data_IF_338031507333
#
_entry.id   IF_338031507333
#
_cell.length_a   1.000
_cell.length_b   1.000
_cell.length_c   1.000
_cell.angle_alpha   90.00
_cell.angle_beta   90.00
_cell.angle_gamma   90.00
#
_symmetry.space_group_name_H-M   'P 1'
#
loop_
_entity.id
_entity.type
_entity.pdbx_description
1 polymer ?
#
# COMPACT_ATOMS: atom_id res chain seq x y z
N UNK A 1 14.35 -3.44 -13.55
CA UNK A 1 15.58 -4.72 -13.17
C UNK A 1 14.81 -5.58 -12.49
N UNK A 2 13.89 -4.48 -11.28
CA UNK A 2 13.26 -5.66 -10.29
C UNK A 2 11.52 -5.59 -10.15
N UNK A 3 11.08 -4.98 -11.20
CA UNK A 3 9.74 -4.85 -11.63
C UNK A 3 9.07 -6.16 -12.10
N UNK A 4 8.12 -6.83 -10.94
CA UNK A 4 7.31 -8.21 -11.13
C UNK A 4 8.31 -9.02 -10.35
N UNK A 5 9.22 -8.78 -9.26
CA UNK A 5 10.07 -9.80 -9.01
C UNK A 5 9.62 -10.44 -7.72
N UNK A 6 8.27 -10.02 -6.99
CA UNK A 6 7.73 -10.10 -5.62
C UNK A 6 8.53 -9.24 -5.02
N UNK A 7 9.87 -8.41 -5.04
CA UNK A 7 10.62 -7.87 -3.90
C UNK A 7 9.89 -6.60 -3.43
N UNK A 8 8.79 -6.19 -3.95
CA UNK A 8 8.22 -4.84 -3.27
C UNK A 8 7.21 -5.40 -2.45
N UNK A 9 6.53 -6.70 -2.97
CA UNK A 9 5.51 -7.42 -1.49
C UNK A 9 6.53 -7.80 -0.27
N UNK A 10 7.55 -8.10 -0.28
CA UNK A 10 8.60 -8.66 0.92
C UNK A 10 8.74 -7.57 1.39
N UNK A 11 9.15 -6.24 1.11
CA UNK A 11 9.60 -5.16 2.01
C UNK A 11 8.05 -4.49 2.26
N UNK A 12 6.73 -4.27 1.68
CA UNK A 12 6.03 -4.04 2.12
C UNK A 12 5.43 -4.94 3.73
N UNK A 13 5.78 -6.30 3.57
CA UNK A 13 5.33 -7.32 4.31
C UNK A 13 6.50 -6.55 5.87
N UNK A 14 7.26 -6.73 5.59
CA UNK A 14 7.94 -6.25 6.56
C UNK A 14 8.00 -5.19 7.31
N UNK A 15 7.57 -3.72 6.80
CA UNK A 15 7.23 -2.62 7.23
C UNK A 15 5.88 -2.72 7.79
N UNK A 16 4.75 -3.28 6.72
CA UNK A 16 3.61 -3.62 7.73
C UNK A 16 3.78 -4.24 8.99
N UNK A 17 4.51 -5.41 9.15
CA UNK A 17 4.31 -5.96 10.51
C UNK A 17 5.04 -5.02 11.00
N UNK A 18 6.19 -4.44 11.02
CA UNK A 18 6.83 -3.94 11.92
C UNK A 18 5.72 -2.38 12.46
N UNK A 19 5.14 -1.71 11.85
CA UNK A 19 4.69 -0.71 11.86
C UNK A 19 3.09 -1.13 13.02
N UNK A 20 2.62 -2.58 12.76
CA UNK A 20 1.36 -3.56 13.10
C UNK A 20 2.01 -3.57 14.73
N UNK A 21 2.78 -4.40 14.37
CA UNK A 21 3.24 -5.58 15.45
C UNK A 21 4.45 -4.88 16.57
N UNK A 22 5.13 -4.35 16.25
CA UNK A 22 6.25 -3.65 17.50
C UNK A 22 6.02 -2.14 17.48
N UNK A 23 5.47 -1.31 16.43
CA UNK A 23 5.12 0.07 16.80
C UNK A 23 3.59 0.13 17.57
N UNK A 24 3.12 -0.64 17.01
CA UNK A 24 1.37 -0.69 17.40
C UNK A 24 0.33 0.40 16.94
N UNK A 25 1.07 0.46 15.73
CA UNK A 25 0.11 1.58 15.06
C UNK A 25 -1.29 1.19 14.74
N UNK A 26 -2.03 1.96 14.72
CA UNK A 26 -3.86 1.69 14.54
C UNK A 26 -4.00 2.29 12.99
N UNK A 27 -3.32 2.49 12.72
CA UNK A 27 -3.36 2.54 10.53
C UNK A 27 -1.89 2.68 10.02
N UNK A 28 -1.92 2.32 9.02
CA UNK A 28 -0.61 2.31 8.07
C UNK A 28 -1.12 3.23 6.73
N UNK A 29 -1.50 4.52 6.28
CA UNK A 29 -1.58 4.69 4.59
C UNK A 29 -0.80 5.04 4.20
N UNK A 30 -1.41 4.96 2.45
CA UNK A 30 -0.53 4.96 1.67
C UNK A 30 -1.16 6.10 0.38
N UNK A 31 -0.54 6.51 -0.42
CA UNK A 31 -0.95 7.41 -1.00
C UNK A 31 -0.11 7.44 -2.52
N UNK A 32 -0.57 7.18 -4.13
CA UNK A 32 -0.05 7.40 -5.38
C UNK A 32 -0.81 8.85 -6.21
N UNK A 33 -0.10 8.97 -7.22
CA UNK A 33 -1.46 9.63 -8.16
C UNK A 33 -2.23 8.82 -8.55
N UNK A 34 -3.42 9.34 -9.01
CA UNK A 34 -4.90 8.66 -8.90
C UNK A 34 -4.53 7.97 -10.33
N UNK A 35 -3.56 8.38 -11.15
CA UNK A 35 -3.22 7.78 -12.73
C UNK A 35 -2.66 7.28 -12.51
N UNK A 36 -2.12 6.51 -11.78
CA UNK A 36 -0.61 5.09 -11.39
C UNK A 36 -1.63 3.88 -11.07
N UNK A 37 -2.44 3.83 -11.84
CA UNK A 37 -3.05 2.36 -12.01
C UNK A 37 -2.22 1.28 -11.53
N UNK A 38 -1.34 0.94 -12.12
CA UNK A 38 -0.03 -0.06 -11.65
C UNK A 38 0.30 -0.05 -10.00
N UNK A 39 0.42 1.36 -9.68
CA UNK A 39 1.01 1.38 -8.04
C UNK A 39 -0.38 1.28 -7.31
N UNK A 40 -0.84 1.28 -7.65
CA UNK A 40 -3.07 1.31 -6.92
C UNK A 40 -3.37 -0.39 -6.97
N UNK A 41 -2.95 -1.12 -7.99
CA UNK A 41 -3.19 -2.47 -8.15
C UNK A 41 -2.17 -3.29 -7.28
N UNK A 42 -0.91 -2.75 -7.19
CA UNK A 42 -0.15 -3.31 -6.14
C UNK A 42 -0.53 -3.40 -4.63
N UNK A 43 -0.80 -1.68 -4.62
CA UNK A 43 -1.26 -1.87 -2.89
C UNK A 43 -2.53 -2.34 -2.73
N UNK A 44 -3.76 -2.55 -3.19
CA UNK A 44 -4.67 -3.21 -3.78
C UNK A 44 -4.49 -5.19 -3.23
N UNK A 45 -3.26 -5.13 -4.04
CA UNK A 45 -2.81 -6.74 -4.37
C UNK A 45 -2.46 -7.24 -2.94
N UNK A 46 -1.75 -5.96 -2.18
CA UNK A 46 -1.13 -6.12 -0.55
C UNK A 46 -2.44 -5.75 0.42
N UNK A 47 -3.54 -6.21 0.24
CA UNK A 47 -5.04 -6.07 1.07
C UNK A 47 -5.21 -4.56 1.64
N UNK A 48 -4.27 -3.42 0.91
CA UNK A 48 -5.35 -2.08 1.10
C UNK A 48 -6.55 -1.70 0.24
N UNK A 49 -7.39 -1.12 1.39
CA UNK A 49 -8.95 -0.40 0.79
C UNK A 49 -8.89 0.74 0.82
N UNK A 50 -9.17 1.07 -0.77
CA UNK A 50 -9.25 2.57 -1.33
C UNK A 50 -10.65 3.25 -0.75
N UNK A 51 -10.10 4.58 0.22
CA UNK A 51 -10.65 5.88 0.89
C UNK A 51 -11.23 7.06 0.07
N UNK A 52 -10.59 7.35 -0.80
CA UNK A 52 -10.68 8.79 -1.98
C UNK A 52 -9.79 8.85 -2.59
N UNK A 53 -10.31 9.84 -2.99
CA UNK A 53 -8.97 10.74 -4.03
C UNK A 53 -9.21 12.15 -4.02
N UNK A 54 -7.95 13.07 -3.38
CA UNK A 54 -7.93 13.83 -2.89
C UNK A 54 -7.62 14.38 -4.42
N UNK A 55 -8.45 15.21 -4.61
CA UNK A 55 -8.85 16.89 -5.90
C UNK A 55 -8.02 17.38 -5.71
N UNK A 56 -6.85 17.49 -6.81
CA UNK A 56 -5.89 18.52 -6.83
C UNK A 56 -4.67 18.83 -5.80
N UNK A 57 -4.22 17.67 -5.26
CA UNK A 57 -3.62 17.46 -3.77
C UNK A 57 -2.24 17.93 -3.40
N UNK A 58 -1.14 17.67 -4.81
CA UNK A 58 -0.09 18.15 -4.95
C UNK A 58 0.61 18.41 -6.58
N UNK A 59 1.53 19.21 -6.08
CA UNK A 59 2.56 19.81 -7.28
C UNK A 59 2.99 18.31 -7.82
N UNK A 60 3.25 17.69 -9.20
CA UNK A 60 4.27 17.04 -9.56
C UNK A 60 5.31 17.49 -10.08
N UNK A 61 6.66 16.81 -10.15
CA UNK A 61 7.68 17.21 -10.61
C UNK A 61 7.94 17.82 -11.78
N UNK A 62 7.14 17.25 -12.62
CA UNK A 62 6.94 17.96 -14.23
C UNK A 62 5.99 19.29 -14.14
N UNK A 63 5.52 19.60 -13.13
CA UNK A 63 4.40 20.88 -13.24
C UNK A 63 2.94 19.97 -13.09
N UNK A 64 2.10 21.55 -12.63
CA UNK A 64 1.21 20.67 -12.79
C UNK A 64 0.15 20.14 -11.68
N UNK A 65 -0.96 19.75 -11.70
CA UNK A 65 -1.67 19.46 -10.10
C UNK A 65 -1.75 17.57 -10.08
N UNK A 66 -1.81 17.14 -9.15
CA UNK A 66 -2.50 15.68 -8.92
C UNK A 66 -3.00 15.31 -8.40
N UNK A 67 -3.95 14.60 -8.59
CA UNK A 67 -5.01 13.92 -7.41
C UNK A 67 -4.14 12.70 -7.07
N UNK A 68 -4.86 12.27 -5.82
CA UNK A 68 -3.71 11.73 -4.96
C UNK A 68 -4.87 10.86 -4.21
N UNK A 69 -4.54 9.73 -4.78
CA UNK A 69 -5.93 8.05 -4.12
C UNK A 69 -4.91 7.59 -3.22
N UNK A 70 -6.10 8.04 -1.73
CA UNK A 70 -5.41 7.55 -0.04
C UNK A 70 -6.38 6.02 -0.37
N UNK A 71 -4.74 5.27 -0.12
CA UNK A 71 -5.44 4.03 0.73
C UNK A 71 -5.22 3.21 1.53
N UNK A 72 -5.60 2.46 2.40
CA UNK A 72 -4.99 2.09 4.09
C UNK A 72 -5.05 1.08 4.51
N UNK A 73 -4.60 0.05 5.18
CA UNK A 73 -4.74 -1.39 6.37
C UNK A 73 -5.00 -0.50 7.67
N UNK A 74 -5.88 -0.55 7.62
CA UNK A 74 -5.76 -0.79 9.76
C UNK A 74 -5.40 -2.02 10.45
N UNK A 75 -5.24 -1.95 11.63
CA UNK A 75 -4.65 -2.59 12.57
C UNK A 75 -5.52 -3.72 12.69
N UNK A 76 -6.74 -3.61 13.13
CA UNK A 76 -7.75 -5.02 13.08
C UNK A 76 -7.78 -5.85 11.31
N UNK A 77 -7.65 -5.37 10.42
CA UNK A 77 -7.32 -5.50 9.19
C UNK A 77 -6.28 -6.55 9.06
N UNK A 78 -5.17 -6.34 9.96
CA UNK A 78 -3.65 -6.54 9.74
C UNK A 78 -4.00 -7.71 10.18
N UNK A 79 -4.30 -7.78 11.48
CA UNK A 79 -4.23 -9.29 12.36
C UNK A 79 -5.38 -9.82 11.88
N UNK A 80 -6.78 -9.73 11.47
CA UNK A 80 -7.13 -10.65 11.21
C UNK A 80 -7.36 -11.28 9.76
N UNK A 81 -6.43 -10.74 8.81
CA UNK A 81 -6.56 -11.13 7.43
C UNK A 81 -5.65 -10.86 6.30
N UNK A 82 -5.39 -9.31 6.38
CA UNK A 82 -4.06 -9.28 5.79
C UNK A 82 -2.83 -9.42 5.71
N UNK A 83 -1.81 -9.82 7.24
CA UNK A 83 -1.14 -10.65 7.01
C UNK A 83 -0.94 -11.76 6.58
N UNK A 84 -1.94 -12.72 6.82
CA UNK A 84 -1.87 -13.75 6.61
C UNK A 84 -1.81 -13.90 4.92
N UNK A 85 -2.99 -13.30 4.36
CA UNK A 85 -3.13 -13.11 2.78
C UNK A 85 -1.78 -12.78 1.95
N UNK A 86 -1.04 -11.68 2.52
CA UNK A 86 0.14 -11.30 2.05
C UNK A 86 1.08 -12.10 2.58
N UNK A 87 1.56 -12.84 3.31
CA UNK A 87 2.39 -14.04 3.97
C UNK A 87 2.21 -14.89 2.14
N UNK A 88 1.25 -15.54 2.42
CA UNK A 88 0.58 -16.88 1.42
C UNK A 88 0.89 -16.43 -0.23
N UNK A 89 1.25 -14.76 -0.74
CA UNK A 89 1.40 -14.27 -1.71
C UNK A 89 2.71 -13.76 -2.07
N UNK A 90 3.48 -13.90 -0.76
CA UNK A 90 4.86 -13.93 -0.93
C UNK A 90 5.68 -15.81 -1.04
N UNK A 91 4.94 -16.63 -0.09
CA UNK A 91 5.44 -17.68 -0.07
C UNK A 91 5.37 -18.55 -1.69
N UNK A 92 4.01 -17.98 -2.16
CA UNK A 92 3.84 -18.40 -3.63
C UNK A 92 4.43 -17.83 -4.70
N UNK A 93 5.83 -16.78 -4.66
CA UNK A 93 6.36 -16.61 -5.21
C UNK A 93 7.66 -17.05 -5.68
#
# INVERSE_FOLDING_TARGET
>A
AFQGTGLNKHCKFLLLQFAFEEIGMERVEFRADNNNARSIAAMKSIGCTPEGILRSHTIKADGGRRDSIVLSILKDEWFSHVKENLRRKIADL
#
